data_IF_285816938876
#
_entry.id   IF_285816938876
#
_cell.length_a   1.000
_cell.length_b   1.000
_cell.length_c   1.000
_cell.angle_alpha   90.00
_cell.angle_beta   90.00
_cell.angle_gamma   90.00
#
_symmetry.space_group_name_H-M   'P 1'
#
loop_
_entity.id
_entity.type
_entity.pdbx_description
1 polymer ?
#
# COMPACT_ATOMS: atom_id res chain seq x y z
N UNK A 1 -2.35 -16.98 2.06
CA UNK A 1 -2.58 -15.46 1.89
C UNK A 1 -1.72 -14.66 2.85
N UNK A 2 -0.91 -14.17 2.60
CA UNK A 2 0.10 -13.23 3.45
C UNK A 2 -0.40 -11.52 3.82
N UNK A 3 -0.98 -11.53 4.82
CA UNK A 3 -1.69 -10.54 5.66
C UNK A 3 -0.39 -9.86 5.82
N UNK A 4 0.59 -8.38 5.00
CA UNK A 4 1.40 -8.16 5.63
C UNK A 4 0.89 -7.56 6.75
N UNK A 5 2.87 -7.17 7.61
CA UNK A 5 3.09 -7.14 8.96
C UNK A 5 2.50 -5.70 9.99
N UNK A 6 2.00 -4.88 8.57
CA UNK A 6 1.63 -3.78 9.22
C UNK A 6 0.23 -3.40 9.42
N UNK A 7 -0.51 -4.48 8.36
CA UNK A 7 -1.81 -4.07 9.01
C UNK A 7 -2.61 -5.28 10.09
N UNK A 8 -1.79 -5.69 10.32
CA UNK A 8 -1.98 -6.91 11.57
C UNK A 8 -1.70 -5.94 12.99
N UNK A 9 -0.48 -5.00 12.77
CA UNK A 9 -0.65 -4.00 14.12
C UNK A 9 -1.98 -2.94 14.58
N UNK A 10 -2.31 -2.20 12.86
CA UNK A 10 -3.17 -1.49 12.80
C UNK A 10 -4.90 -2.60 13.88
N UNK A 11 -5.46 -3.53 13.16
CA UNK A 11 -5.65 -4.49 13.54
C UNK A 11 -5.80 -4.61 15.11
N UNK A 12 -5.00 -4.95 15.51
CA UNK A 12 -4.61 -5.46 17.00
C UNK A 12 -4.46 -4.24 17.87
N UNK A 13 -4.13 -2.93 17.30
CA UNK A 13 -4.71 -1.41 18.15
C UNK A 13 -5.62 -1.52 18.32
N UNK A 14 -6.70 -1.03 17.18
CA UNK A 14 -7.66 -1.08 17.44
C UNK A 14 -8.77 -2.00 18.63
N UNK A 15 -8.23 -3.30 18.05
CA UNK A 15 -8.91 -4.17 18.99
C UNK A 15 -8.55 -3.99 20.47
N UNK A 16 -7.45 -3.37 20.67
CA UNK A 16 -7.08 -3.22 22.14
C UNK A 16 -8.12 -1.80 22.92
N UNK A 17 -8.10 -0.59 21.74
CA UNK A 17 -8.87 0.49 21.82
C UNK A 17 -10.20 0.10 22.32
N UNK A 18 -11.11 -0.70 21.52
CA UNK A 18 -12.49 -1.07 22.00
C UNK A 18 -12.62 -1.89 23.40
N UNK A 19 -11.79 -2.69 23.64
CA UNK A 19 -11.52 -3.09 24.80
C UNK A 19 -11.35 -2.40 26.22
N UNK A 20 -10.53 -1.17 25.65
CA UNK A 20 -10.24 0.01 26.81
C UNK A 20 -11.23 0.63 27.00
N UNK A 21 -12.37 1.02 25.70
CA UNK A 21 -13.13 1.77 25.82
C UNK A 21 -14.49 1.12 26.62
N UNK A 22 -14.79 -0.13 26.65
CA UNK A 22 -15.64 -1.16 27.10
C UNK A 22 -15.39 -0.49 29.01
N UNK A 23 -14.14 -0.78 29.37
CA UNK A 23 -13.46 -0.60 30.24
C UNK A 23 -13.86 0.31 31.16
N UNK A 24 -13.64 1.79 30.39
CA UNK A 24 -13.99 3.06 30.82
C UNK A 24 -15.26 2.50 31.03
N UNK A 25 -16.28 2.44 30.58
CA UNK A 25 -18.15 2.75 29.93
C UNK A 25 -18.15 1.84 30.73
N UNK A 26 -17.51 0.77 31.79
CA UNK A 26 -17.90 0.03 32.88
C UNK A 26 -17.38 0.75 34.24
N UNK A 27 -16.94 2.00 34.14
CA UNK A 27 -16.41 2.66 35.58
C UNK A 27 -14.93 2.47 35.82
N UNK A 28 -14.20 1.37 35.09
CA UNK A 28 -13.21 1.63 35.28
C UNK A 28 -12.01 2.44 35.52
N UNK A 29 -11.14 3.02 36.20
CA UNK A 29 -10.47 4.34 36.31
C UNK A 29 -9.15 3.94 35.43
N UNK A 30 -8.90 5.17 34.48
CA UNK A 30 -7.55 5.17 33.70
C UNK A 30 -6.53 4.48 33.74
N UNK A 31 -5.90 4.08 35.05
CA UNK A 31 -4.96 3.47 35.30
C UNK A 31 -5.48 1.92 35.60
N UNK A 32 -6.31 1.50 36.08
CA UNK A 32 -6.23 0.36 35.75
C UNK A 32 -6.76 -0.26 34.25
N UNK A 33 -7.41 0.38 33.31
CA UNK A 33 -7.25 0.39 32.06
C UNK A 33 -6.10 -0.04 31.52
N UNK A 34 -5.10 1.45 31.59
CA UNK A 34 -3.73 1.23 30.90
C UNK A 34 -3.04 -0.30 31.49
N UNK A 35 -3.14 -0.33 32.96
CA UNK A 35 -2.12 -1.42 32.95
C UNK A 35 -2.96 -2.92 32.73
N UNK A 36 -4.09 -3.23 32.64
CA UNK A 36 -4.56 -4.19 32.46
C UNK A 36 -4.59 -4.49 30.47
N UNK A 37 -4.40 -3.27 29.87
CA UNK A 37 -4.04 -3.92 28.28
C UNK A 37 -2.78 -3.42 27.93
N UNK A 38 -2.00 -3.22 29.07
CA UNK A 38 -0.50 -2.64 28.45
C UNK A 38 -0.07 -1.76 27.73
N UNK A 39 -0.72 -0.45 27.72
CA UNK A 39 -1.18 0.54 27.66
C UNK A 39 -0.73 1.91 28.23
N UNK A 40 0.26 3.28 27.40
CA UNK A 40 0.27 4.18 28.44
C UNK A 40 -0.84 4.60 28.59
N UNK A 41 -0.75 5.60 30.27
CA UNK A 41 -2.05 5.74 30.59
C UNK A 41 -2.85 7.33 29.31
N UNK A 42 -1.70 8.03 28.33
CA UNK A 42 -1.33 8.85 27.80
C UNK A 42 -2.49 8.56 26.72
N UNK A 43 -2.27 7.05 26.36
CA UNK A 43 -3.25 6.30 25.26
C UNK A 43 -4.93 6.10 25.79
N UNK A 44 -4.91 5.86 27.05
CA UNK A 44 -6.16 6.06 27.39
C UNK A 44 -6.99 7.36 27.27
N UNK A 45 -6.51 8.15 27.40
CA UNK A 45 -6.86 9.82 27.73
C UNK A 45 -6.89 10.00 26.40
N UNK A 46 -6.09 9.68 25.25
CA UNK A 46 -5.96 10.01 24.27
C UNK A 46 -8.02 9.15 23.52
N UNK A 47 -7.42 8.28 24.03
CA UNK A 47 -9.04 7.39 23.53
C UNK A 47 -10.47 8.22 24.11
N UNK A 48 -10.79 8.94 25.52
CA UNK A 48 -11.43 9.55 26.35
C UNK A 48 -11.58 10.99 25.07
N UNK A 49 -10.30 11.34 25.15
CA UNK A 49 -10.26 12.74 24.03
C UNK A 49 -10.93 12.66 22.81
N UNK A 50 -10.65 11.26 22.34
CA UNK A 50 -11.19 11.33 20.88
C UNK A 50 -13.12 10.82 21.24
N UNK A 51 -13.58 10.86 22.02
CA UNK A 51 -14.95 9.77 22.31
C UNK A 51 -14.82 8.86 22.18
N UNK A 52 -16.25 7.86 21.76
CA UNK A 52 -16.52 6.41 21.63
C UNK A 52 -17.69 6.60 20.69
N UNK A 53 -17.99 7.36 20.03
CA UNK A 53 -18.74 7.51 18.80
C UNK A 53 -17.81 6.73 17.50
N UNK A 54 -19.06 7.05 16.38
CA UNK A 54 -18.72 5.98 14.98
C UNK A 54 -17.22 7.07 14.67
N UNK A 55 -17.16 8.75 14.64
CA UNK A 55 -16.52 9.43 14.83
C UNK A 55 -14.63 9.22 15.53
N UNK A 56 -14.58 8.25 16.01
CA UNK A 56 -13.98 8.04 17.47
C UNK A 56 -12.68 6.63 16.70
N UNK A 57 -13.11 5.93 16.16
CA UNK A 57 -12.28 4.67 15.41
C UNK A 57 -11.11 5.52 14.75
N UNK A 58 -10.16 4.80 14.86
CA UNK A 58 -8.75 4.91 14.31
C UNK A 58 -8.74 4.65 13.17
N UNK A 59 -8.29 6.11 12.22
CA UNK A 59 -7.70 5.57 11.23
C UNK A 59 -6.20 5.19 10.68
N UNK A 60 -6.23 4.35 10.23
CA UNK A 60 -4.65 3.89 9.74
C UNK A 60 -4.39 4.82 9.42
N UNK A 61 -3.22 5.33 10.05
CA UNK A 61 -2.44 6.37 9.55
C UNK A 61 -1.08 5.82 8.75
N UNK A 62 -0.72 6.98 7.31
CA UNK A 62 0.01 6.93 6.27
C UNK A 62 -0.29 7.67 5.00
N UNK A 63 0.17 8.00 4.23
CA UNK A 63 -0.43 8.49 3.34
C UNK A 63 -1.58 8.16 1.88
N UNK A 64 -2.70 9.10 1.93
CA UNK A 64 -3.63 8.06 1.78
C UNK A 64 -3.36 7.32 -0.29
N UNK A 65 -4.06 5.88 0.13
CA UNK A 65 -3.45 5.13 -0.63
C UNK A 65 -4.31 5.86 -2.41
N UNK A 66 -2.75 5.91 -3.18
CA UNK A 66 -2.96 6.47 -4.57
C UNK A 66 -4.09 5.78 -5.33
N UNK A 67 -4.43 4.40 -4.97
CA UNK A 67 -5.83 3.74 -5.77
C UNK A 67 -6.91 3.37 -5.00
N UNK A 68 -7.90 3.50 -4.90
CA UNK A 68 -8.92 2.79 -3.93
C UNK A 68 -9.08 1.45 -4.43
N UNK A 69 -10.07 0.65 -3.27
CA UNK A 69 -9.75 -0.75 -3.10
C UNK A 69 -10.74 -1.04 -4.46
N UNK A 70 -11.64 -0.43 -4.80
CA UNK A 70 -12.85 -0.70 -6.13
C UNK A 70 -11.46 -0.83 -6.87
N UNK A 71 -10.82 0.66 -7.65
CA UNK A 71 -9.42 1.12 -8.69
C UNK A 71 -9.01 -0.45 -8.70
N UNK A 72 -8.02 -0.75 -7.52
CA UNK A 72 -7.03 -1.91 -7.48
C UNK A 72 -7.85 -3.23 -7.58
N UNK A 73 -9.13 -3.78 -7.28
CA UNK A 73 -9.90 -4.80 -7.95
C UNK A 73 -9.81 -4.58 -9.59
N UNK A 74 -10.38 -3.70 -10.10
CA UNK A 74 -10.51 -3.26 -11.67
C UNK A 74 -8.78 -3.52 -12.14
N UNK A 75 -8.51 -2.46 -11.67
CA UNK A 75 -6.80 -3.17 -12.21
C UNK A 75 -6.02 -4.29 -12.26
N UNK A 76 -6.33 -5.72 -11.12
CA UNK A 76 -6.11 -6.67 -11.30
C UNK A 76 -6.99 -7.48 -12.43
N UNK A 77 -7.95 -7.42 -12.46
CA UNK A 77 -8.85 -7.82 -13.56
C UNK A 77 -8.51 -7.26 -15.09
N UNK A 78 -8.03 -6.28 -15.25
CA UNK A 78 -7.23 -5.72 -16.43
C UNK A 78 -6.18 -6.20 -16.66
N UNK A 79 -4.88 -6.63 -15.61
CA UNK A 79 -3.89 -7.14 -15.94
C UNK A 79 -3.92 -8.80 -16.15
N UNK A 80 -4.96 -9.16 -15.34
CA UNK A 80 -5.37 -10.91 -15.86
C UNK A 80 -5.89 -10.65 -17.54
N UNK A 81 -6.35 -10.20 -17.82
CA UNK A 81 -6.06 -10.14 -19.82
C UNK A 81 -5.04 -9.58 -20.33
N UNK A 82 -5.05 -9.76 -21.65
CA UNK A 82 -3.61 -9.76 -22.67
C UNK A 82 -3.93 -8.33 -22.79
N UNK A 83 -3.17 -7.56 -22.96
CA UNK A 83 -2.52 -6.24 -23.21
C UNK A 83 -2.92 -6.06 -24.48
N UNK A 84 -3.16 -6.82 -25.57
CA UNK A 84 -3.54 -6.64 -26.90
C UNK A 84 -4.84 -5.86 -26.62
N UNK A 85 -6.04 -6.59 -25.44
CA UNK A 85 -7.10 -6.02 -25.14
C UNK A 85 -7.29 -4.51 -24.78
N UNK A 86 -6.25 -3.88 -24.54
CA UNK A 86 -5.90 -2.78 -24.32
C UNK A 86 -5.38 -1.91 -25.28
N UNK A 87 -5.40 -2.47 -26.68
CA UNK A 87 -4.51 -1.45 -27.61
C UNK A 87 -3.14 -1.59 -27.66
N UNK A 88 -2.64 -2.48 -27.06
CA UNK A 88 -0.98 -2.30 -26.99
C UNK A 88 -0.67 -3.96 -27.93
N UNK A 89 0.06 -3.74 -29.05
CA UNK A 89 0.85 -4.37 -29.43
C UNK A 89 2.08 -5.59 -28.95
N UNK A 90 1.55 -5.98 -27.71
CA UNK A 90 2.79 -6.35 -27.46
C UNK A 90 1.59 -8.11 -26.31
N UNK A 91 2.34 -8.93 -26.08
CA UNK A 91 2.18 -10.16 -25.33
C UNK A 91 2.25 -10.00 -23.66
N UNK A 92 2.78 -9.39 -23.38
CA UNK A 92 3.03 -9.00 -22.36
C UNK A 92 3.07 -7.55 -21.30
N UNK A 93 2.50 -7.59 -20.41
CA UNK A 93 2.24 -6.50 -19.04
C UNK A 93 3.71 -5.91 -18.91
N UNK A 94 4.16 -4.60 -19.13
CA UNK A 94 5.37 -3.51 -18.25
C UNK A 94 4.79 -2.56 -17.39
N UNK A 95 5.76 -2.39 -16.50
CA UNK A 95 5.45 -1.13 -16.19
C UNK A 95 4.82 -0.27 -16.17
N UNK A 96 5.53 0.56 -17.55
CA UNK A 96 5.05 1.74 -18.22
C UNK A 96 3.83 1.39 -18.55
N UNK A 97 3.31 0.27 -19.11
CA UNK A 97 1.83 -0.18 -19.76
C UNK A 97 0.55 0.36 -18.61
N UNK A 98 1.68 -0.38 -17.41
CA UNK A 98 0.27 -0.56 -16.48
C UNK A 98 0.20 0.77 -16.31
N UNK A 99 1.41 1.67 -16.08
CA UNK A 99 1.17 3.02 -15.61
C UNK A 99 0.41 3.84 -16.10
N UNK A 100 0.14 3.40 -17.68
CA UNK A 100 -0.44 3.95 -18.94
C UNK A 100 -1.83 4.08 -18.36
N UNK A 101 -1.83 2.45 -18.46
CA UNK A 101 -3.52 2.03 -18.48
C UNK A 101 -4.05 2.63 -17.21
N UNK A 102 -3.39 2.78 -16.04
CA UNK A 102 -3.67 3.63 -14.46
C UNK A 102 -3.81 5.07 -14.79
N UNK A 103 -3.24 5.45 -15.61
CA UNK A 103 -3.50 6.98 -16.01
C UNK A 103 -5.06 7.33 -16.83
N UNK A 104 -4.64 6.63 -17.81
CA UNK A 104 -5.93 6.53 -18.44
C UNK A 104 -7.32 6.46 -18.11
N UNK A 105 -7.64 4.80 -17.33
CA UNK A 105 -8.63 4.92 -16.05
C UNK A 105 -9.41 5.30 -15.35
N UNK A 106 -7.90 5.48 -14.46
CA UNK A 106 -8.33 6.20 -12.80
C UNK A 106 -7.82 7.75 -12.72
N UNK A 107 -6.83 8.26 -13.75
CA UNK A 107 -6.43 9.18 -14.09
C UNK A 107 -5.39 9.80 -13.02
N UNK A 108 -4.59 8.89 -12.73
CA UNK A 108 -3.51 8.56 -11.68
C UNK A 108 -2.30 8.35 -12.13
N UNK A 109 -1.65 9.29 -11.65
CA UNK A 109 0.10 9.28 -12.43
C UNK A 109 0.38 8.13 -11.34
N UNK A 110 1.06 7.34 -11.77
CA UNK A 110 2.18 6.01 -11.33
C UNK A 110 3.90 6.37 -11.97
N UNK A 111 4.14 6.06 -11.32
CA UNK A 111 5.99 6.00 -11.51
C UNK A 111 5.72 4.52 -12.17
N UNK A 112 6.20 4.36 -13.22
CA UNK A 112 6.54 2.86 -14.18
C UNK A 112 7.45 1.94 -13.07
N UNK A 113 8.73 2.16 -12.30
CA UNK A 113 9.64 1.42 -11.51
C UNK A 113 8.76 1.22 -10.30
N UNK A 114 7.53 2.16 -9.80
CA UNK A 114 6.90 1.85 -8.83
C UNK A 114 5.81 0.37 -8.84
N UNK A 115 5.37 0.11 -10.07
CA UNK A 115 4.18 -0.58 -10.24
C UNK A 115 5.02 -1.70 -9.73
N UNK A 116 6.02 -2.97 -10.13
CA UNK A 116 6.00 -3.75 -9.82
C UNK A 116 6.19 -3.88 -7.85
N UNK A 117 6.54 -3.46 -7.20
CA UNK A 117 6.79 -3.30 -5.85
C UNK A 117 5.27 -3.18 -5.43
N UNK A 118 4.46 -2.38 -6.35
CA UNK A 118 3.42 -2.08 -5.68
C UNK A 118 2.11 -3.25 -5.78
N UNK A 119 2.64 -3.99 -7.33
CA UNK A 119 1.63 -5.53 -7.68
C UNK A 119 1.94 -6.27 -6.82
N UNK A 120 3.83 -6.44 -5.85
CA UNK A 120 4.12 -7.18 -5.46
C UNK A 120 3.33 -7.09 -3.67
N UNK A 121 3.32 -6.24 -3.27
CA UNK A 121 2.46 -5.29 -2.28
C UNK A 121 1.31 -6.02 -1.98
N UNK A 122 0.55 -6.18 -3.14
CA UNK A 122 -1.11 -7.03 -3.60
C UNK A 122 -0.95 -8.69 -3.72
N UNK A 123 0.20 -9.12 -3.41
CA UNK A 123 0.47 -10.53 -2.96
C UNK A 123 0.18 -11.02 -4.79
N UNK A 124 1.08 -10.84 -5.65
CA UNK A 124 0.69 -10.72 -7.04
C UNK A 124 2.36 -11.35 -7.57
N UNK A 125 2.58 -12.84 -7.74
CA UNK A 125 3.46 -13.19 -7.87
C UNK A 125 3.52 -12.58 -9.43
N UNK A 126 4.28 -11.84 -9.86
CA UNK A 126 5.29 -11.17 -11.09
C UNK A 126 5.93 -11.92 -11.78
N UNK A 127 6.42 -13.11 -12.18
CA UNK A 127 7.07 -13.60 -12.49
C UNK A 127 7.29 -12.53 -14.29
N UNK A 128 8.60 -11.90 -13.89
CA UNK A 128 9.14 -11.19 -15.35
C UNK A 128 8.78 -12.06 -16.79
N UNK A 129 8.45 -11.18 -17.50
CA UNK A 129 8.77 -11.94 -19.43
C UNK A 129 10.32 -11.41 -19.73
N UNK A 130 11.04 -12.35 -19.93
CA UNK A 130 12.14 -12.08 -20.53
C UNK A 130 12.68 -11.06 -21.02
N UNK A 131 12.02 -10.13 -21.89
CA UNK A 131 11.80 -9.13 -22.68
C UNK A 131 12.14 -8.11 -21.77
N UNK A 132 11.15 -8.02 -20.27
CA UNK A 132 11.05 -6.81 -19.52
C UNK A 132 12.29 -6.69 -18.68
N UNK A 133 13.20 -8.04 -18.57
CA UNK A 133 14.18 -8.26 -17.65
C UNK A 133 15.35 -7.56 -18.69
N UNK A 134 15.56 -7.93 -19.90
CA UNK A 134 16.57 -7.57 -21.15
C UNK A 134 16.46 -6.04 -20.32
N UNK A 135 14.96 -5.24 -21.07
CA UNK A 135 15.04 -3.86 -20.95
C UNK A 135 15.68 -2.84 -20.06
N UNK A 136 15.61 -3.25 -18.85
CA UNK A 136 16.21 -2.85 -17.56
C UNK A 136 17.34 -3.21 -17.52
N UNK A 137 18.04 -4.56 -17.85
CA UNK A 137 19.48 -4.32 -17.93
C UNK A 137 19.53 -3.54 -19.13
N UNK A 138 18.94 -3.25 -20.06
CA UNK A 138 19.87 -2.00 -21.01
C UNK A 138 19.69 -0.83 -20.90
N UNK A 139 18.39 -0.21 -19.93
CA UNK A 139 18.20 1.04 -19.26
C UNK A 139 19.11 0.98 -18.15
N UNK A 140 19.82 0.33 -17.54
CA UNK A 140 21.00 0.40 -16.16
C UNK A 140 21.95 0.33 -17.13
N UNK A 141 22.40 -0.06 -18.11
CA UNK A 141 23.87 -0.02 -18.54
C UNK A 141 24.14 1.42 -19.74
N UNK A 142 22.78 2.30 -19.75
CA UNK A 142 22.22 3.28 -20.41
C UNK A 142 22.57 4.26 -19.49
N UNK A 143 22.27 3.88 -18.33
CA UNK A 143 22.34 5.09 -17.12
C UNK A 143 24.10 4.88 -16.81
N UNK A 144 24.53 3.99 -16.36
CA UNK A 144 25.94 3.92 -16.10
C UNK A 144 26.72 4.18 -17.26
N UNK A 145 26.64 4.02 -18.49
CA UNK A 145 27.16 4.81 -19.53
C UNK A 145 27.12 6.39 -19.33
N UNK A 146 26.13 6.51 -19.10
CA UNK A 146 25.77 7.97 -19.28
C UNK A 146 26.86 8.72 -17.60
N UNK A 147 26.64 7.78 -16.77
CA UNK A 147 27.28 8.21 -15.23
C UNK A 147 28.72 8.02 -16.05
N UNK A 148 29.54 7.39 -16.28
CA UNK A 148 30.86 7.70 -16.76
C UNK A 148 31.14 8.13 -17.37
N UNK A 149 30.32 8.82 -18.53
CA UNK A 149 30.64 10.08 -19.46
C UNK A 149 30.71 11.45 -18.99
N UNK A 150 30.05 11.66 -17.76
CA UNK A 150 30.46 12.64 -16.64
C UNK A 150 31.39 13.08 -16.01
N UNK A 151 32.49 12.23 -15.97
CA UNK A 151 33.61 11.78 -14.89
C UNK A 151 34.95 12.28 -15.50
N UNK A 152 34.72 12.82 -16.79
CA UNK A 152 35.88 13.10 -17.61
C UNK A 152 36.02 14.46 -18.77
N UNK A 153 35.16 15.41 -17.83
CA UNK A 153 35.24 16.95 -18.52
C UNK A 153 35.72 17.42 -16.97
#
# INVERSE_FOLDING_TARGET
>A
MAKGRAANKFVEYENTRQKGVSMLKDGKSVAKVASSLGVSRQTVYNWIKRGFGEGAAIKPGGRPRKLNDKQRAKLKSIIERKPAAYGFKADSWTGERIAKVIKDQFKVAFNPKSIPQMLRNWGWEWRKSKAAIAFEKAAEEAARKKARGKKKR
#
